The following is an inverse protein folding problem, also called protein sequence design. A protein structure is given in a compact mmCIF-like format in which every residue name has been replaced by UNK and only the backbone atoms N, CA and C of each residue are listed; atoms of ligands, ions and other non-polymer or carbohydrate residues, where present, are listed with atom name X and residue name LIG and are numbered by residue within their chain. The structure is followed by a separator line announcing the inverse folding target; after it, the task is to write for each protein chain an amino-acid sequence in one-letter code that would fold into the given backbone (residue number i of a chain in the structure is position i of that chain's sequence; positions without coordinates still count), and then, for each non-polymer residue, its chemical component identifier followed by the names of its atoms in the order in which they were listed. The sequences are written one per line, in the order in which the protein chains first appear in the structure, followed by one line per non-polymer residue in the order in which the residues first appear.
data_IF_719321102656
#
_entry.id   IF_719321102656
#
_cell.length_a   1.000
_cell.length_b   1.000
_cell.length_c   1.000
_cell.angle_alpha   90.00
_cell.angle_beta   90.00
_cell.angle_gamma   90.00
#
_symmetry.space_group_name_H-M   'P 1'
#
loop_
_entity.id
_entity.type
_entity.pdbx_description
1 polymer ?
#
# COMPACT_ATOMS: atom_id res chain seq x y z
N UNK A 1 -38.05 -55.63 -54.24
CA UNK A 1 -39.26 -54.58 -53.44
C UNK A 1 -38.96 -54.24 -51.99
N UNK A 2 -39.35 -53.05 -52.02
CA UNK A 2 -38.82 -52.48 -50.72
C UNK A 2 -37.72 -51.86 -50.18
N UNK A 3 -37.04 -51.05 -50.23
CA UNK A 3 -36.54 -49.40 -49.75
C UNK A 3 -36.32 -49.26 -47.94
N UNK A 4 -35.35 -49.35 -47.24
CA UNK A 4 -35.17 -47.88 -46.72
C UNK A 4 -33.96 -48.08 -45.70
N UNK A 5 -33.09 -47.42 -46.18
CA UNK A 5 -31.82 -47.35 -45.42
C UNK A 5 -31.96 -45.70 -45.25
N UNK A 6 -32.40 -45.19 -44.26
CA UNK A 6 -32.30 -43.72 -44.05
C UNK A 6 -31.32 -43.19 -42.67
N UNK A 7 -30.74 -42.45 -43.50
CA UNK A 7 -29.22 -42.06 -42.63
C UNK A 7 -29.36 -41.33 -41.20
N UNK A 8 -28.21 -41.35 -40.10
CA UNK A 8 -27.95 -40.88 -39.32
C UNK A 8 -28.04 -39.02 -40.14
N UNK A 9 -28.42 -38.08 -39.20
CA UNK A 9 -28.00 -37.13 -39.13
C UNK A 9 -27.58 -36.22 -37.86
N UNK A 10 -26.80 -36.40 -37.67
CA UNK A 10 -25.46 -35.39 -36.80
C UNK A 10 -26.13 -33.62 -36.64
N UNK A 11 -26.12 -33.72 -35.52
CA UNK A 11 -26.67 -32.13 -34.99
C UNK A 11 -25.61 -31.57 -33.96
N UNK A 12 -24.55 -31.62 -34.35
CA UNK A 12 -23.50 -31.22 -33.85
C UNK A 12 -23.43 -29.66 -33.22
N UNK A 13 -23.76 -29.20 -31.78
CA UNK A 13 -23.96 -28.04 -31.33
C UNK A 13 -22.61 -27.82 -31.05
N UNK A 14 -21.97 -26.91 -31.47
CA UNK A 14 -20.84 -26.21 -31.40
C UNK A 14 -21.02 -25.04 -30.16
N UNK A 15 -21.20 -25.22 -28.78
CA UNK A 15 -21.42 -24.16 -27.60
C UNK A 15 -19.79 -23.94 -27.67
N UNK A 16 -19.39 -22.77 -28.20
CA UNK A 16 -18.15 -21.86 -28.31
C UNK A 16 -18.17 -21.14 -26.61
N UNK A 17 -17.17 -21.25 -25.63
CA UNK A 17 -16.98 -20.41 -24.52
C UNK A 17 -16.96 -19.31 -24.66
N UNK A 18 -17.52 -18.35 -24.78
CA UNK A 18 -16.75 -16.72 -24.83
C UNK A 18 -15.75 -16.49 -23.56
N UNK A 19 -14.27 -16.79 -23.85
CA UNK A 19 -13.53 -15.79 -23.39
C UNK A 19 -13.67 -14.34 -22.89
N UNK A 20 -14.22 -13.87 -21.65
CA UNK A 20 -14.01 -12.95 -21.78
C UNK A 20 -12.99 -12.20 -20.26
N UNK A 21 -11.71 -11.79 -21.17
CA UNK A 21 -10.72 -11.50 -20.66
C UNK A 21 -11.05 -10.66 -19.22
N UNK A 22 -11.72 -10.45 -18.06
CA UNK A 22 -11.86 -9.65 -17.12
C UNK A 22 -10.66 -9.50 -16.86
N UNK A 23 -9.90 -8.89 -17.57
CA UNK A 23 -8.31 -7.82 -17.15
C UNK A 23 -8.56 -6.81 -15.76
N UNK A 24 -8.93 -7.20 -14.66
CA UNK A 24 -8.75 -6.28 -13.50
C UNK A 24 -8.13 -7.02 -12.57
N UNK A 25 -6.71 -7.45 -12.83
CA UNK A 25 -6.26 -6.99 -11.61
C UNK A 25 -6.03 -5.84 -10.97
N UNK A 26 -6.73 -6.02 -10.14
CA UNK A 26 -6.56 -5.00 -9.18
C UNK A 26 -5.53 -5.45 -8.20
N UNK A 27 -4.36 -4.85 -8.74
CA UNK A 27 -2.92 -5.10 -7.86
C UNK A 27 -3.07 -4.44 -6.28
N UNK A 28 -3.27 -5.39 -5.54
CA UNK A 28 -3.70 -5.41 -3.96
C UNK A 28 -2.15 -4.64 -3.72
N UNK A 29 -2.14 -3.45 -3.77
CA UNK A 29 -0.54 -3.02 -3.60
C UNK A 29 -0.13 -3.59 -2.19
N UNK A 30 0.66 -4.02 -2.61
CA UNK A 30 1.26 -5.10 -1.23
C UNK A 30 1.67 -4.33 -0.20
N UNK A 31 0.67 -3.98 0.63
CA UNK A 31 1.36 -3.11 1.86
C UNK A 31 2.47 -4.14 2.39
N UNK A 32 3.79 -3.24 1.92
CA UNK A 32 4.73 -3.42 2.67
C UNK A 32 4.69 -3.20 3.90
N UNK A 33 4.79 -4.07 4.96
CA UNK A 33 4.93 -3.56 6.12
C UNK A 33 6.01 -3.49 6.65
N UNK A 34 6.62 -1.86 6.21
CA UNK A 34 7.55 -0.93 6.60
C UNK A 34 7.85 -0.75 7.94
N UNK A 35 8.60 -1.12 9.08
CA UNK A 35 9.04 -0.87 10.25
C UNK A 35 9.42 0.75 10.27
N UNK A 36 8.81 1.39 11.64
CA UNK A 36 9.04 2.56 11.79
C UNK A 36 10.82 3.20 11.88
N UNK A 37 11.65 2.18 11.34
CA UNK A 37 12.79 2.38 11.81
C UNK A 37 13.24 2.29 9.69
N UNK A 38 12.30 2.41 9.02
CA UNK A 38 12.83 1.78 7.50
C UNK A 38 13.17 3.53 7.10
N UNK A 39 14.19 3.49 6.39
CA UNK A 39 14.63 4.36 5.92
C UNK A 39 15.95 4.82 6.43
N UNK A 40 17.02 5.67 5.94
CA UNK A 40 17.78 5.99 6.69
C UNK A 40 17.84 8.13 7.10
N UNK A 41 18.09 7.95 9.04
CA UNK A 41 18.34 8.96 9.77
C UNK A 41 19.19 9.57 8.57
N UNK A 42 19.08 11.03 8.33
CA UNK A 42 19.76 12.29 7.39
C UNK A 42 19.20 13.53 7.99
N UNK A 43 20.56 14.46 7.53
CA UNK A 43 20.13 15.46 7.70
C UNK A 43 19.25 15.94 6.46
N UNK A 44 18.63 17.25 6.54
CA UNK A 44 17.89 17.72 5.05
C UNK A 44 18.88 17.89 3.97
N UNK A 45 18.36 16.84 2.87
CA UNK A 45 19.46 16.62 1.67
C UNK A 45 19.41 18.14 1.06
N UNK A 46 20.27 18.78 0.08
CA UNK A 46 20.19 19.70 -0.96
C UNK A 46 19.28 19.46 -1.76
N UNK A 47 18.86 20.93 -1.92
CA UNK A 47 17.57 20.74 -3.37
C UNK A 47 18.28 20.04 -4.32
N UNK A 48 17.30 19.52 -5.31
CA UNK A 48 17.70 18.32 -6.73
C UNK A 48 18.27 17.49 -6.52
N UNK A 49 18.50 17.09 -5.04
CA UNK A 49 19.65 15.61 -4.59
C UNK A 49 18.58 14.66 -5.37
N UNK A 50 17.44 14.33 -5.79
CA UNK A 50 16.19 13.72 -5.48
C UNK A 50 15.88 12.81 -4.79
N UNK A 51 16.47 12.63 -3.69
CA UNK A 51 16.75 12.60 -2.44
C UNK A 51 14.96 12.67 -2.01
N UNK A 52 14.45 11.54 -1.47
CA UNK A 52 12.54 11.33 -1.03
C UNK A 52 12.97 11.63 0.41
N UNK A 53 12.83 12.87 1.05
CA UNK A 53 12.00 12.92 2.85
C UNK A 53 11.27 12.46 2.86
N UNK A 54 11.28 12.11 4.18
CA UNK A 54 10.06 11.37 4.64
C UNK A 54 9.85 12.50 6.26
N UNK A 55 8.88 12.88 6.65
CA UNK A 55 8.61 13.59 8.07
C UNK A 55 7.11 13.00 8.17
N UNK A 56 7.38 12.78 9.73
CA UNK A 56 6.46 12.16 10.48
C UNK A 56 6.37 13.54 11.94
N UNK A 57 5.77 13.71 12.23
CA UNK A 57 4.91 14.48 13.78
C UNK A 57 3.91 14.20 14.08
N UNK A 58 3.41 13.69 15.55
CA UNK A 58 2.67 13.36 16.13
C UNK A 58 2.26 13.19 17.60
N UNK A 59 1.67 12.32 18.18
CA UNK A 59 1.50 12.18 19.71
C UNK A 59 1.27 10.49 19.75
N UNK A 60 1.88 10.13 20.98
CA UNK A 60 1.57 9.07 21.45
C UNK A 60 1.41 8.90 23.14
N UNK A 61 0.70 7.92 23.35
CA UNK A 61 0.00 7.50 25.14
C UNK A 61 1.41 7.73 26.02
N UNK A 62 1.97 7.70 27.05
CA UNK A 62 2.71 7.85 27.56
C UNK A 62 3.03 6.36 27.78
N UNK A 63 4.18 5.98 28.09
CA UNK A 63 4.26 4.29 28.68
C UNK A 63 4.54 4.44 29.87
N UNK A 64 5.24 6.05 30.90
CA UNK A 64 5.12 5.82 32.04
C UNK A 64 3.98 6.18 32.77
N UNK A 65 2.80 6.68 32.15
CA UNK A 65 1.72 7.49 33.11
C UNK A 65 0.58 6.62 32.16
N UNK A 66 -0.04 5.50 33.00
CA UNK A 66 -1.40 4.87 32.43
C UNK A 66 -2.65 5.48 32.32
N UNK A 67 -3.12 6.55 32.92
CA UNK A 67 -4.27 7.68 32.95
C UNK A 67 -4.23 8.29 31.79
N UNK A 68 -3.72 8.09 30.54
CA UNK A 68 -4.04 9.01 29.26
C UNK A 68 -4.03 10.03 29.22
N UNK A 69 -3.65 10.88 30.08
CA UNK A 69 -3.60 12.36 30.24
C UNK A 69 -2.37 12.50 29.82
N UNK A 70 -0.95 11.92 29.55
CA UNK A 70 0.34 12.20 29.07
C UNK A 70 0.27 11.55 27.97
N UNK A 71 1.00 12.66 27.16
CA UNK A 71 0.83 12.08 26.10
C UNK A 71 2.59 12.94 25.54
N UNK A 72 3.02 11.54 24.59
CA UNK A 72 4.77 11.63 24.43
C UNK A 72 4.91 12.49 22.24
N UNK A 73 5.63 13.20 22.72
CA UNK A 73 5.44 13.76 21.07
C UNK A 73 6.51 12.46 20.06
N UNK A 74 5.80 12.63 19.29
CA UNK A 74 6.36 11.67 18.02
C UNK A 74 6.80 12.44 16.91
N UNK A 75 8.36 12.43 16.91
CA UNK A 75 8.88 13.24 15.63
C UNK A 75 10.20 12.21 15.03
N UNK A 76 9.68 12.02 13.69
CA UNK A 76 10.67 11.22 12.59
C UNK A 76 10.67 12.07 11.30
N UNK A 77 12.20 11.87 11.07
CA UNK A 77 12.77 12.84 9.71
C UNK A 77 13.70 11.05 8.75
N UNK A 78 13.63 10.99 7.92
CA UNK A 78 13.82 9.26 7.15
C UNK A 78 13.97 9.99 5.97
N UNK A 79 15.42 9.63 5.30
CA UNK A 79 15.72 9.91 3.87
C UNK A 79 15.29 8.22 3.50
N UNK A 80 14.64 8.44 2.15
CA UNK A 80 14.83 7.03 1.30
C UNK A 80 14.72 7.50 0.04
N UNK A 81 15.33 5.96 -0.88
CA UNK A 81 15.41 5.79 -2.33
C UNK A 81 14.11 6.49 -3.24
N UNK A 82 13.43 5.82 -2.70
CA UNK A 82 12.13 5.64 -3.51
C UNK A 82 11.25 6.71 -3.10
N UNK A 83 10.01 7.33 -3.77
CA UNK A 83 8.62 7.68 -2.91
C UNK A 83 7.96 6.59 -2.75
N UNK A 84 7.73 4.86 -3.14
CA UNK A 84 6.92 4.06 -2.24
C UNK A 84 6.99 3.91 -1.30
N UNK A 85 8.66 3.61 -1.11
CA UNK A 85 9.47 3.14 0.63
C UNK A 85 9.07 4.38 1.11
N UNK A 86 9.19 5.77 1.04
CA UNK A 86 8.52 6.87 1.63
C UNK A 86 6.97 7.01 2.33
N UNK A 87 6.38 6.90 1.26
CA UNK A 87 4.94 6.30 1.22
C UNK A 87 4.22 4.92 2.48
N UNK A 88 4.96 3.93 2.23
CA UNK A 88 5.35 2.78 2.66
C UNK A 88 5.07 3.16 4.31
N UNK A 89 6.65 3.63 4.26
CA UNK A 89 7.08 3.95 5.81
C UNK A 89 5.73 5.09 6.35
N UNK A 90 5.40 6.08 6.29
CA UNK A 90 4.32 6.92 6.44
C UNK A 90 3.01 6.16 6.90
N UNK A 91 2.87 5.25 6.46
CA UNK A 91 1.56 4.59 6.14
C UNK A 91 1.63 3.64 7.90
N UNK A 92 2.87 3.14 7.82
CA UNK A 92 3.40 2.55 9.21
C UNK A 92 3.22 3.52 10.41
N UNK A 93 4.05 4.57 10.12
CA UNK A 93 3.72 5.93 10.87
C UNK A 93 2.38 6.30 11.51
N UNK A 94 1.67 6.11 10.38
CA UNK A 94 -0.20 6.55 10.87
C UNK A 94 -0.47 5.37 11.50
N UNK A 95 -0.66 4.25 11.21
CA UNK A 95 -0.80 3.24 11.38
C UNK A 95 -0.91 2.67 12.99
N UNK A 96 0.59 3.10 13.68
CA UNK A 96 1.27 2.89 14.40
C UNK A 96 0.74 4.09 15.67
N UNK A 97 0.59 5.39 15.52
CA UNK A 97 0.67 5.88 16.14
C UNK A 97 -0.60 6.84 15.92
N UNK A 98 -1.93 5.88 16.28
CA UNK A 98 -2.95 6.72 16.07
C UNK A 98 -3.94 6.87 17.19
N UNK A 99 -3.52 6.34 18.48
CA UNK A 99 -3.92 6.49 19.91
C UNK A 99 -4.07 7.92 20.55
N UNK A 100 -3.36 8.24 20.26
CA UNK A 100 -3.02 9.65 20.93
C UNK A 100 -4.31 10.91 20.35
N UNK A 101 -4.26 10.45 18.89
CA UNK A 101 -4.84 12.08 18.52
C UNK A 101 -4.08 11.26 16.94
N UNK A 102 -4.27 12.48 16.08
CA UNK A 102 -4.18 12.40 14.52
C UNK A 102 -2.78 13.71 13.93
N UNK A 103 -1.72 12.58 13.08
CA UNK A 103 -0.60 13.25 12.97
C UNK A 103 -0.47 14.83 12.51
N UNK A 104 0.12 15.66 12.67
CA UNK A 104 -0.12 16.82 12.68
C UNK A 104 1.25 17.38 11.59
N UNK A 105 2.03 16.45 11.10
CA UNK A 105 2.72 16.44 10.11
C UNK A 105 3.12 15.25 9.44
N UNK A 106 2.59 14.22 8.57
CA UNK A 106 2.82 13.24 7.67
C UNK A 106 3.46 13.54 5.97
N UNK A 107 4.32 13.72 5.69
CA UNK A 107 4.65 13.78 4.50
C UNK A 107 5.82 13.52 3.80
N UNK A 108 5.98 13.32 2.47
CA UNK A 108 7.20 12.59 1.52
C UNK A 108 7.26 13.88 0.35
N UNK A 109 8.27 14.05 0.51
CA UNK A 109 9.03 15.34 -0.08
C UNK A 109 10.13 14.69 -0.96
N UNK A 110 10.10 15.03 -2.46
CA UNK A 110 11.87 14.82 -3.10
C UNK A 110 12.54 16.61 -3.04
N UNK A 111 13.48 15.95 -2.58
CA UNK A 111 14.04 16.84 -2.41
C UNK A 111 15.24 17.60 -3.55
#
# INVERSE_FOLDING_TARGET
MKINSLAFLTSLALALPAIIPTATGAEAQVRKDVSEYAGRRCNTPPRGSGIIVGQFSGVDDSPFISDGDALVAIDRYRCFTTMSECKGWLYTMQSKYTNAGAATLARCIKR
#
